data_IF_821516124548
#
_entry.id   IF_821516124548
#
_cell.length_a   1.000
_cell.length_b   1.000
_cell.length_c   1.000
_cell.angle_alpha   90.00
_cell.angle_beta   90.00
_cell.angle_gamma   90.00
#
_symmetry.space_group_name_H-M   'P 1'
#
loop_
_entity.id
_entity.type
_entity.pdbx_description
1 polymer ?
#
# COMPACT_ATOMS: atom_id res chain seq x y z
N UNK A 1 2.35 27.79 32.84
CA UNK A 1 0.64 28.26 31.92
C UNK A 1 1.48 26.52 31.22
N UNK A 2 1.57 25.35 31.73
CA UNK A 2 1.69 24.21 31.30
C UNK A 2 1.02 23.54 30.92
N UNK A 3 -0.19 23.79 31.71
CA UNK A 3 -1.53 22.37 31.51
C UNK A 3 -2.30 22.35 30.38
N UNK A 4 -2.72 23.37 29.64
CA UNK A 4 -3.25 23.40 28.10
C UNK A 4 -2.71 22.61 27.30
N UNK A 5 -1.11 23.00 27.45
CA UNK A 5 -0.42 22.24 26.15
C UNK A 5 0.18 20.94 25.94
N UNK A 6 0.08 20.27 27.55
CA UNK A 6 -0.35 18.61 27.93
C UNK A 6 -1.37 18.08 27.71
N UNK A 7 -2.47 18.37 27.76
CA UNK A 7 -3.74 18.23 27.11
C UNK A 7 -3.86 18.07 25.54
N UNK A 8 -3.18 19.04 24.88
CA UNK A 8 -3.33 18.93 23.73
C UNK A 8 -2.38 17.77 23.02
N UNK A 9 -1.54 17.72 23.52
CA UNK A 9 -0.10 17.05 23.13
C UNK A 9 -1.28 15.28 23.45
N UNK A 10 -1.50 15.03 24.61
CA UNK A 10 -2.46 13.87 24.59
C UNK A 10 -3.49 13.86 24.16
N UNK A 11 -4.22 14.40 23.45
CA UNK A 11 -5.33 14.26 22.75
C UNK A 11 -4.75 13.93 21.31
N UNK A 12 -3.67 14.58 20.79
CA UNK A 12 -2.96 14.13 19.55
C UNK A 12 -2.58 12.70 19.48
N UNK A 13 -2.10 12.43 19.97
CA UNK A 13 -1.04 11.15 20.44
C UNK A 13 -2.51 10.07 20.74
N UNK A 14 -3.65 10.07 21.41
CA UNK A 14 -4.90 9.83 20.84
C UNK A 14 -5.58 9.18 20.04
N UNK A 15 -5.65 10.60 18.95
CA UNK A 15 -6.30 10.41 17.77
C UNK A 15 -5.65 9.43 16.76
N UNK A 16 -4.23 9.97 16.91
CA UNK A 16 -3.36 9.08 15.99
C UNK A 16 -2.64 7.33 16.74
N UNK A 17 -3.58 7.59 17.62
CA UNK A 17 -2.95 5.82 18.26
C UNK A 17 -4.52 5.53 17.75
N UNK A 18 -5.79 6.08 17.54
CA UNK A 18 -6.42 5.32 17.33
C UNK A 18 -6.83 5.17 15.90
N UNK A 19 -5.80 6.06 15.00
CA UNK A 19 -6.62 5.69 13.58
C UNK A 19 -5.24 4.70 12.90
N UNK A 20 -3.99 4.85 14.08
CA UNK A 20 -3.26 3.78 14.12
C UNK A 20 -3.94 2.26 14.25
N UNK A 21 -4.79 2.20 14.95
CA UNK A 21 -5.46 1.21 15.27
C UNK A 21 -6.54 0.21 14.66
N UNK A 22 -7.15 1.52 14.68
CA UNK A 22 -8.31 0.90 13.17
C UNK A 22 -7.95 0.60 11.71
N UNK A 23 -6.64 0.82 11.69
CA UNK A 23 -5.92 0.58 10.61
C UNK A 23 -4.64 -0.99 10.63
N UNK A 24 -4.65 -0.99 11.98
CA UNK A 24 -4.42 -2.71 12.58
C UNK A 24 -5.24 -3.86 12.40
N UNK A 25 -6.44 -3.32 12.64
CA UNK A 25 -7.24 -4.31 12.79
C UNK A 25 -8.09 -4.23 11.37
N UNK A 26 -7.99 -3.84 10.65
CA UNK A 26 -7.77 -3.61 9.29
C UNK A 26 -7.09 -4.79 8.52
N UNK A 27 -5.89 -4.76 8.65
CA UNK A 27 -4.67 -5.15 8.12
C UNK A 27 -4.61 -7.13 8.39
N UNK A 28 -5.37 -7.03 9.62
CA UNK A 28 -5.44 -8.44 10.16
C UNK A 28 -6.52 -9.17 9.80
N UNK A 29 -7.97 -8.28 9.64
CA UNK A 29 -8.80 -8.49 8.84
C UNK A 29 -8.11 -9.24 7.33
N UNK A 30 -7.35 -8.34 6.60
CA UNK A 30 -7.15 -8.93 5.31
C UNK A 30 -6.19 -10.25 5.84
N UNK A 31 -5.32 -10.36 6.53
CA UNK A 31 -4.62 -11.67 6.86
C UNK A 31 -4.90 -12.53 6.93
N UNK A 32 -6.16 -12.48 7.62
CA UNK A 32 -7.18 -13.69 8.18
C UNK A 32 -7.82 -14.56 7.02
N UNK A 33 -8.13 -13.29 6.27
CA UNK A 33 -9.00 -13.72 4.65
C UNK A 33 -7.92 -14.51 3.82
N UNK A 34 -6.85 -14.01 3.48
CA UNK A 34 -5.94 -14.39 2.85
C UNK A 34 -5.22 -16.15 3.03
N UNK A 35 -5.13 -16.16 4.59
CA UNK A 35 -5.14 -17.29 5.13
C UNK A 35 -6.52 -18.03 4.81
N UNK A 36 -7.33 -17.89 5.05
CA UNK A 36 -8.79 -18.71 4.92
C UNK A 36 -8.67 -19.20 3.21
N UNK A 37 -8.27 -18.45 2.11
CA UNK A 37 -8.21 -18.44 0.73
C UNK A 37 -7.00 -19.20 0.60
N UNK A 38 -5.52 -19.43 1.69
CA UNK A 38 -4.52 -19.87 1.01
C UNK A 38 -4.17 -21.43 0.88
N UNK A 39 -5.83 -22.38 0.37
CA UNK A 39 -5.71 -23.89 0.53
C UNK A 39 -4.28 -24.40 -0.34
N UNK A 40 -3.92 -23.61 -1.65
CA UNK A 40 -2.76 -24.16 -1.98
C UNK A 40 -2.22 -22.79 -2.90
N UNK A 41 -2.50 -21.14 -2.58
CA UNK A 41 -2.43 -20.16 -2.94
C UNK A 41 -1.02 -19.76 -2.16
N UNK A 42 -0.34 -18.94 -2.93
CA UNK A 42 0.73 -18.23 -2.41
C UNK A 42 0.39 -16.49 -2.64
N UNK A 43 0.34 -16.26 -1.64
CA UNK A 43 -0.11 -14.68 -1.99
C UNK A 43 0.77 -13.54 -1.33
N UNK A 44 1.28 -12.52 -2.43
CA UNK A 44 2.30 -11.88 -2.38
C UNK A 44 1.79 -10.42 -2.13
N UNK A 45 1.90 -9.52 -1.15
CA UNK A 45 1.13 -8.16 -1.45
C UNK A 45 1.85 -7.41 -0.24
N UNK A 46 2.20 -5.78 -1.51
CA UNK A 46 2.90 -5.02 -0.60
C UNK A 46 1.50 -3.47 -0.94
N UNK A 47 1.16 -2.67 0.33
CA UNK A 47 0.49 -1.82 -0.04
C UNK A 47 1.37 -0.39 1.14
N UNK A 48 1.02 0.36 0.08
CA UNK A 48 2.25 1.57 -0.18
C UNK A 48 1.30 2.59 -0.06
N UNK A 49 1.38 4.19 0.65
CA UNK A 49 0.58 5.55 0.51
C UNK A 49 1.00 5.98 -0.81
N UNK A 50 0.75 7.09 -1.02
CA UNK A 50 0.91 7.90 -2.33
C UNK A 50 2.16 8.54 -2.32
N UNK A 51 2.81 8.46 -0.98
CA UNK A 51 4.13 8.77 -1.09
C UNK A 51 5.06 7.58 -1.39
N UNK A 52 4.65 6.42 -1.20
CA UNK A 52 5.71 5.47 -1.21
C UNK A 52 5.86 4.91 0.32
N UNK A 53 5.51 4.89 1.63
CA UNK A 53 5.54 5.03 2.74
C UNK A 53 4.84 3.75 2.54
N UNK A 54 5.32 2.11 2.89
CA UNK A 54 4.63 0.72 3.54
C UNK A 54 3.65 1.31 4.63
N UNK A 55 2.83 0.72 4.22
CA UNK A 55 1.22 0.40 5.25
C UNK A 55 1.35 -0.69 5.63
N UNK A 56 1.43 -2.10 4.54
CA UNK A 56 1.40 -3.22 4.78
C UNK A 56 1.64 -4.24 4.02
N UNK A 57 2.75 -4.96 4.49
CA UNK A 57 3.46 -5.98 3.71
C UNK A 57 3.13 -7.36 4.19
N UNK A 58 2.61 -8.76 3.08
CA UNK A 58 2.88 -9.93 3.13
C UNK A 58 3.88 -10.44 2.13
N UNK A 59 4.70 -11.00 2.40
CA UNK A 59 5.67 -11.96 1.14
C UNK A 59 5.99 -10.74 0.01
N UNK A 60 6.12 -9.10 0.61
CA UNK A 60 6.18 -8.36 -0.24
C UNK A 60 7.43 -8.65 -1.50
N UNK A 61 8.73 -8.92 -0.91
CA UNK A 61 9.66 -9.60 -1.63
C UNK A 61 10.00 -10.74 -2.22
N UNK A 62 8.57 -12.10 -2.14
CA UNK A 62 7.94 -13.18 -3.11
C UNK A 62 8.04 -12.96 -4.73
N UNK A 63 8.75 -13.35 -5.69
CA UNK A 63 8.37 -13.68 -6.72
C UNK A 63 6.97 -14.13 -6.76
N UNK A 64 6.05 -13.25 -7.75
CA UNK A 64 4.97 -13.99 -8.31
C UNK A 64 4.76 -13.46 -9.98
N UNK A 65 4.50 -14.81 -10.47
CA UNK A 65 3.68 -14.54 -12.02
C UNK A 65 2.98 -13.10 -12.00
N UNK A 66 3.13 -12.27 -12.80
CA UNK A 66 2.17 -10.58 -12.92
C UNK A 66 1.02 -10.95 -14.13
N UNK A 67 1.37 -12.34 -14.66
CA UNK A 67 0.41 -12.34 -15.69
C UNK A 67 0.06 -11.17 -16.84
N UNK A 68 -1.23 -10.71 -17.08
CA UNK A 68 -1.39 -9.37 -17.80
C UNK A 68 -1.00 -7.73 -16.68
N UNK A 69 -0.57 -8.15 -15.81
CA UNK A 69 -0.26 -6.77 -15.11
C UNK A 69 1.17 -5.82 -15.65
N UNK A 70 2.11 -6.88 -16.34
CA UNK A 70 3.40 -6.32 -16.74
C UNK A 70 3.20 -5.62 -17.67
N UNK A 71 1.39 -5.20 -18.68
CA UNK A 71 1.02 -4.52 -19.46
C UNK A 71 1.16 -2.67 -18.86
N UNK A 72 0.80 -2.74 -17.86
CA UNK A 72 0.75 -1.47 -17.14
C UNK A 72 2.12 -0.96 -17.42
N UNK A 73 3.16 -1.45 -16.63
CA UNK A 73 4.94 -0.46 -17.13
C UNK A 73 5.25 -0.35 -18.21
N UNK A 74 4.35 -1.28 -19.29
CA UNK A 74 5.05 -1.34 -20.61
C UNK A 74 4.24 -0.30 -21.03
N UNK A 75 2.89 0.27 -20.88
CA UNK A 75 2.41 1.49 -21.40
C UNK A 75 2.97 2.52 -20.58
N UNK A 76 3.35 3.00 -19.49
CA UNK A 76 3.60 3.85 -18.57
C UNK A 76 4.93 4.16 -19.58
N UNK A 77 5.85 2.86 -19.77
CA UNK A 77 7.13 3.33 -20.70
C UNK A 77 6.86 4.06 -22.57
N UNK A 78 5.96 2.94 -23.03
CA UNK A 78 5.39 3.79 -24.21
C UNK A 78 4.43 5.19 -23.98
N UNK A 79 3.95 5.38 -22.77
CA UNK A 79 3.80 7.32 -22.53
C UNK A 79 4.89 8.23 -22.74
N UNK A 80 5.73 7.45 -21.53
CA UNK A 80 7.11 8.44 -21.96
C UNK A 80 7.79 8.33 -23.09
N UNK A 81 7.74 7.50 -24.13
CA UNK A 81 8.25 7.30 -25.61
C UNK A 81 7.74 8.37 -26.36
N UNK A 82 6.12 8.16 -25.69
CA UNK A 82 5.42 9.71 -26.92
C UNK A 82 5.68 10.64 -26.94
N UNK A 83 5.61 11.45 -25.08
CA UNK A 83 5.94 12.30 -24.85
C UNK A 83 7.59 12.85 -25.21
N UNK A 84 7.97 12.26 -25.49
CA UNK A 84 9.61 12.45 -25.99
C UNK A 84 9.26 12.27 -27.62
N UNK A 85 8.07 12.63 -28.16
CA UNK A 85 7.77 12.57 -29.78
C UNK A 85 8.39 11.42 -30.17
N UNK A 86 8.99 10.15 -29.68
CA UNK A 86 9.12 9.00 -30.38
C UNK A 86 8.43 8.04 -30.56
N UNK A 87 7.40 7.51 -30.16
CA UNK A 87 6.29 7.31 -31.00
C UNK A 87 4.86 8.53 -31.07
N UNK A 88 4.29 7.46 -31.71
CA UNK A 88 3.03 8.11 -32.21
C UNK A 88 1.64 7.40 -31.43
N UNK A 89 0.79 8.37 -31.33
CA UNK A 89 -0.20 7.71 -30.69
C UNK A 89 -1.97 7.45 -31.47
N UNK A 90 -1.55 7.95 -33.30
CA UNK A 90 -1.96 7.65 -34.39
C UNK A 90 -1.76 6.65 -34.87
#
# INVERSE_FOLDING_TARGET
MLFPLRILLLLTLLIAGCAGQENKNQWQAADAFLEEAAVNAVFSVAVHDADGTELYARNAGKQVASASVIKIPILAEMMRIAERNELSMD
#
